data_IF_911770014847
#
_entry.id   IF_911770014847
#
_cell.length_a   1.000
_cell.length_b   1.000
_cell.length_c   1.000
_cell.angle_alpha   90.00
_cell.angle_beta   90.00
_cell.angle_gamma   90.00
#
_symmetry.space_group_name_H-M   'P 1'
#
loop_
_entity.id
_entity.type
_entity.pdbx_description
1 polymer ?
#
# COMPACT_ATOMS: atom_id res chain seq x y z
N UNK A 1 -9.80 -19.74 3.07
CA UNK A 1 -9.09 -20.59 3.83
C UNK A 1 -10.71 -21.63 4.80
N UNK A 2 -10.97 -22.66 5.11
CA UNK A 2 -11.90 -23.16 5.69
C UNK A 2 -11.68 -23.24 6.94
N UNK A 3 -12.59 -23.69 8.22
CA UNK A 3 -12.51 -23.70 9.36
C UNK A 3 -11.29 -24.00 9.65
N UNK A 4 -11.51 -25.94 9.26
CA UNK A 4 -10.12 -26.91 9.70
C UNK A 4 -9.37 -26.16 9.81
N UNK A 5 -8.78 -25.77 8.57
CA UNK A 5 -6.97 -24.79 8.44
C UNK A 5 -6.49 -23.80 9.75
N UNK A 6 -7.76 -23.13 10.22
CA UNK A 6 -7.49 -22.26 11.74
C UNK A 6 -6.50 -23.19 12.67
N UNK A 7 -7.29 -24.86 12.96
CA UNK A 7 -6.27 -25.16 14.19
C UNK A 7 -5.08 -25.90 13.44
N UNK A 8 -4.73 -26.18 11.99
CA UNK A 8 -3.94 -26.18 11.10
C UNK A 8 -2.70 -24.93 11.61
N UNK A 9 -3.12 -23.75 11.28
CA UNK A 9 -2.33 -22.40 12.10
C UNK A 9 -2.15 -22.15 13.17
N UNK A 10 -3.01 -22.76 14.19
CA UNK A 10 -2.62 -22.92 15.46
C UNK A 10 -1.90 -23.78 16.35
N UNK A 11 -1.57 -25.09 15.59
CA UNK A 11 -0.82 -25.84 15.27
C UNK A 11 0.71 -25.45 15.07
N UNK A 12 0.67 -25.22 13.94
CA UNK A 12 1.61 -24.58 13.24
C UNK A 12 2.51 -22.90 13.58
N UNK A 13 1.90 -22.31 14.45
CA UNK A 13 2.09 -21.38 15.40
C UNK A 13 2.76 -21.83 16.73
N UNK A 14 2.40 -23.05 17.61
CA UNK A 14 2.58 -23.27 18.10
C UNK A 14 2.23 -22.79 19.87
N UNK A 15 3.07 -22.86 20.99
CA UNK A 15 2.99 -22.03 22.17
C UNK A 15 2.98 -20.66 22.08
N UNK A 16 2.44 -20.16 22.50
CA UNK A 16 2.65 -18.47 22.99
C UNK A 16 1.90 -17.77 22.02
N UNK A 17 1.24 -18.37 21.08
CA UNK A 17 -0.15 -17.28 20.28
C UNK A 17 -1.45 -17.22 20.81
N UNK A 18 -1.91 -16.04 20.94
CA UNK A 18 -3.25 -15.92 21.65
C UNK A 18 -4.14 -15.69 20.22
N UNK A 19 -5.68 -16.74 20.33
CA UNK A 19 -6.30 -16.11 19.18
C UNK A 19 -7.03 -15.56 19.52
N UNK A 20 -7.24 -14.20 18.79
CA UNK A 20 -8.93 -13.61 18.88
C UNK A 20 -9.39 -13.45 17.49
N UNK A 21 -10.95 -13.14 17.99
CA UNK A 21 -11.93 -12.83 16.47
C UNK A 21 -11.31 -11.23 16.59
N UNK A 22 -11.65 -11.19 15.15
CA UNK A 22 -11.31 -9.19 14.56
C UNK A 22 -9.73 -9.25 13.77
N UNK A 23 -10.07 -7.99 13.18
CA UNK A 23 -8.67 -7.60 12.82
C UNK A 23 -7.54 -7.15 13.78
N UNK A 24 -5.77 -7.29 12.59
CA UNK A 24 -4.91 -7.09 13.59
C UNK A 24 -5.05 -5.61 13.92
N UNK A 25 -4.16 -4.65 15.20
CA UNK A 25 -4.21 -3.32 15.63
C UNK A 25 -4.43 -2.74 14.55
N UNK A 26 -5.44 -1.44 14.34
CA UNK A 26 -5.50 -0.90 13.39
C UNK A 26 -3.87 0.03 13.03
N UNK A 27 -2.96 0.28 14.32
CA UNK A 27 -1.43 1.10 14.03
C UNK A 27 -0.51 0.06 13.65
N UNK A 28 -0.62 -1.26 13.40
CA UNK A 28 0.10 -2.43 13.13
C UNK A 28 1.14 -1.57 11.87
N UNK A 29 2.22 -2.00 11.83
CA UNK A 29 3.16 -2.18 10.49
C UNK A 29 2.99 -3.41 10.13
N UNK A 30 2.47 -3.09 8.82
CA UNK A 30 2.55 -4.41 7.81
C UNK A 30 4.12 -4.78 7.33
N UNK A 31 3.94 -6.26 7.60
CA UNK A 31 5.77 -6.83 6.89
C UNK A 31 5.68 -6.99 5.72
N UNK A 32 4.74 -7.14 5.14
CA UNK A 32 4.47 -7.26 3.64
C UNK A 32 3.51 -6.22 3.06
N UNK A 33 4.42 -5.79 1.91
CA UNK A 33 4.23 -4.25 1.12
C UNK A 33 2.12 -4.87 0.60
N UNK A 34 1.31 -3.71 0.26
CA UNK A 34 0.17 -3.59 0.19
C UNK A 34 -0.21 -4.25 -1.10
N UNK A 35 0.66 -3.94 -2.08
CA UNK A 35 0.55 -4.55 -3.55
C UNK A 35 0.94 -6.04 -3.43
N UNK A 36 1.08 -6.62 -2.55
CA UNK A 36 1.44 -8.60 -2.01
C UNK A 36 0.30 -8.81 -1.16
N UNK A 37 -0.73 -7.76 -1.09
CA UNK A 37 -2.03 -8.50 -0.05
C UNK A 37 -3.46 -8.70 -1.49
N UNK A 38 -3.82 -9.69 -1.19
CA UNK A 38 -5.16 -9.72 -1.74
C UNK A 38 -6.26 -9.12 -1.14
N UNK A 39 -7.52 -8.68 -3.05
CA UNK A 39 -8.28 -7.37 -2.45
C UNK A 39 -9.72 -8.73 -1.33
N UNK A 40 -9.65 -8.21 -0.45
CA UNK A 40 -10.39 -8.53 0.78
C UNK A 40 -12.09 -8.93 0.29
N UNK A 41 -12.37 -8.11 -1.34
CA UNK A 41 -13.65 -8.00 -1.64
C UNK A 41 -13.77 -9.47 -2.55
N UNK A 42 -13.07 -9.75 -3.33
CA UNK A 42 -12.74 -10.59 -3.82
C UNK A 42 -12.73 -12.19 -2.89
N UNK A 43 -11.86 -11.80 -1.97
CA UNK A 43 -11.65 -12.99 -0.89
C UNK A 43 -13.07 -13.47 -0.29
N UNK A 44 -13.64 -12.25 0.01
CA UNK A 44 -14.71 -12.78 0.83
C UNK A 44 -16.22 -12.18 0.98
N UNK A 45 -16.36 -11.73 -1.00
CA UNK A 45 -17.82 -12.23 -1.23
C UNK A 45 -18.55 -13.22 -1.54
N UNK A 46 -18.06 -14.36 -1.34
CA UNK A 46 -18.56 -15.77 -1.19
C UNK A 46 -18.93 -16.29 0.35
N UNK A 47 -18.84 -17.71 0.27
CA UNK A 47 -19.15 -18.31 1.68
C UNK A 47 -18.31 -17.47 2.95
N UNK A 48 -18.49 -17.17 4.25
CA UNK A 48 -18.27 -16.47 5.34
C UNK A 48 -16.94 -17.91 5.72
N UNK A 49 -15.83 -17.23 4.83
CA UNK A 49 -14.43 -18.10 5.48
C UNK A 49 -13.70 -17.26 6.41
N UNK A 50 -12.93 -17.80 7.48
CA UNK A 50 -11.79 -17.00 7.73
C UNK A 50 -10.56 -16.52 7.58
N UNK A 51 -10.60 -15.22 7.48
CA UNK A 51 -9.24 -14.72 7.29
C UNK A 51 -8.49 -14.46 8.21
N UNK A 52 -7.28 -15.18 7.67
CA UNK A 52 -6.25 -15.18 9.59
C UNK A 52 -4.60 -13.71 8.96
N UNK A 53 -4.79 -13.86 10.13
CA UNK A 53 -3.81 -12.36 10.30
C UNK A 53 -2.82 -12.98 11.55
N UNK A 54 -1.43 -12.75 11.66
CA UNK A 54 -0.65 -12.90 12.69
C UNK A 54 -0.21 -11.48 13.35
N UNK A 55 -0.25 -11.22 13.96
CA UNK A 55 -0.12 -9.73 15.45
C UNK A 55 1.35 -10.14 16.07
N UNK A 56 1.98 -9.27 15.63
CA UNK A 56 3.30 -9.39 16.85
C UNK A 56 3.69 -7.91 17.41
N UNK A 57 3.75 -8.29 18.75
CA UNK A 57 4.27 -6.82 19.41
C UNK A 57 5.40 -6.79 20.11
N UNK A 58 6.26 -5.91 19.92
CA UNK A 58 7.76 -5.30 20.85
C UNK A 58 7.36 -4.26 20.77
N UNK A 59 8.61 -4.09 22.13
CA UNK A 59 8.72 -2.20 21.99
C UNK A 59 7.60 -1.00 21.95
N UNK A 60 6.74 -1.93 22.11
CA UNK A 60 5.14 -0.84 22.24
C UNK A 60 5.17 -1.11 20.53
N UNK A 61 5.24 -1.75 19.74
CA UNK A 61 5.04 -1.42 18.56
C UNK A 61 4.33 -2.76 17.79
N UNK A 62 3.27 -2.66 17.50
CA UNK A 62 2.56 -3.70 16.49
C UNK A 62 3.14 -4.37 15.18
N UNK A 63 3.19 -4.99 14.91
CA UNK A 63 3.69 -5.58 13.17
C UNK A 63 2.75 -6.65 13.09
N UNK A 64 2.10 -6.57 11.78
CA UNK A 64 0.75 -7.25 11.16
C UNK A 64 1.56 -8.10 9.77
N UNK A 65 0.53 -9.05 9.89
CA UNK A 65 1.16 -10.40 9.14
C UNK A 65 -0.19 -10.66 8.54
N UNK A 66 -0.23 -10.79 7.23
CA UNK A 66 -1.89 -11.96 6.38
C UNK A 66 -2.01 -11.72 5.15
N UNK A 67 -2.49 -12.37 4.46
CA UNK A 67 -2.46 -12.53 2.95
C UNK A 67 -3.04 -11.77 2.18
N UNK A 68 -4.55 -11.43 3.06
CA UNK A 68 -5.53 -10.29 2.28
C UNK A 68 -5.75 -9.08 3.22
N UNK A 69 -6.00 -8.17 2.45
CA UNK A 69 -5.99 -6.37 3.16
C UNK A 69 -6.69 -6.60 3.77
N UNK A 70 -7.42 -5.91 5.01
CA UNK A 70 -7.96 -5.71 6.20
C UNK A 70 -9.66 -5.63 5.33
N UNK A 71 -10.87 -6.07 5.61
CA UNK A 71 -11.95 -5.56 5.16
C UNK A 71 -12.68 -5.93 6.41
N UNK A 72 -13.87 -4.98 6.16
CA UNK A 72 -14.77 -5.71 7.74
C UNK A 72 -16.17 -6.81 7.25
N UNK A 73 -16.39 -7.26 5.80
CA UNK A 73 -16.82 -8.35 5.31
C UNK A 73 -16.37 -9.72 5.46
N UNK A 74 -15.18 -9.80 5.62
CA UNK A 74 -14.43 -10.35 6.36
C UNK A 74 -14.27 -11.06 7.46
N UNK A 75 -14.45 -12.39 7.97
CA UNK A 75 -13.96 -12.94 9.05
C UNK A 75 -13.19 -12.99 9.89
N UNK A 76 -12.80 -11.93 10.45
CA UNK A 76 -11.21 -12.20 10.51
C UNK A 76 -10.82 -12.73 11.85
N UNK A 77 -9.91 -13.47 11.87
CA UNK A 77 -8.99 -14.16 12.95
C UNK A 77 -7.93 -13.89 13.24
N UNK A 78 -7.44 -12.92 14.19
CA UNK A 78 -5.92 -12.91 14.39
C UNK A 78 -5.17 -13.56 15.65
N UNK A 79 -4.07 -14.26 15.28
CA UNK A 79 -3.11 -14.85 16.37
C UNK A 79 -2.28 -13.53 16.86
N UNK A 80 -1.84 -13.47 18.00
CA UNK A 80 -1.24 -12.40 19.20
C UNK A 80 0.04 -13.12 19.29
N UNK A 81 0.83 -12.37 19.65
CA UNK A 81 2.35 -12.88 20.53
C UNK A 81 3.04 -11.70 20.62
N UNK A 82 3.52 -11.73 21.97
CA UNK A 82 4.63 -10.52 21.95
C UNK A 82 5.70 -11.18 22.35
N UNK A 83 6.88 -10.20 21.72
CA UNK A 83 8.08 -10.95 21.56
C UNK A 83 9.26 -9.91 22.20
N UNK A 84 10.61 -10.21 22.29
CA UNK A 84 11.63 -9.96 23.18
C UNK A 84 12.41 -8.16 22.63
N UNK A 85 12.41 -8.11 21.63
CA UNK A 85 12.64 -7.38 20.05
C UNK A 85 11.71 -7.37 18.77
N UNK A 86 11.82 -6.05 18.10
CA UNK A 86 11.47 -6.08 16.96
C UNK A 86 12.00 -7.05 15.77
N UNK A 87 13.06 -6.94 16.37
CA UNK A 87 14.28 -7.84 15.34
C UNK A 87 13.28 -9.78 15.23
N UNK A 88 13.19 -10.15 16.53
CA UNK A 88 11.96 -11.49 16.79
C UNK A 88 11.03 -11.31 16.35
N UNK A 89 10.30 -9.98 16.80
CA UNK A 89 9.03 -10.10 16.17
C UNK A 89 8.73 -10.07 14.88
N UNK A 90 9.49 -9.39 14.00
CA UNK A 90 9.71 -9.59 12.51
C UNK A 90 10.06 -10.70 11.68
N UNK A 91 11.28 -11.15 12.35
CA UNK A 91 11.61 -12.34 11.91
C UNK A 91 10.75 -13.73 11.85
N UNK A 92 10.14 -13.63 13.20
CA UNK A 92 8.99 -14.78 13.55
C UNK A 92 7.64 -14.83 12.41
N UNK A 93 7.80 -13.53 12.26
CA UNK A 93 6.45 -12.80 11.45
C UNK A 93 6.68 -13.60 9.92
N UNK A 94 7.87 -13.38 9.65
CA UNK A 94 8.62 -13.69 8.17
C UNK A 94 8.93 -15.25 7.83
N UNK A 95 8.73 -15.72 8.83
CA UNK A 95 9.27 -17.49 8.99
C UNK A 95 7.72 -18.49 8.81
N UNK A 96 6.90 -17.61 9.81
CA UNK A 96 5.16 -18.10 9.62
C UNK A 96 4.85 -17.39 8.06
N UNK A 97 5.10 -16.71 8.00
CA UNK A 97 4.47 -16.00 6.69
C UNK A 97 4.83 -16.82 5.44
N UNK A 98 6.45 -17.41 5.66
CA UNK A 98 6.91 -18.31 4.15
C UNK A 98 6.00 -19.49 4.46
N UNK A 99 5.76 -19.92 5.89
CA UNK A 99 5.19 -21.57 6.29
C UNK A 99 3.85 -21.84 6.01
N UNK A 100 3.00 -20.36 6.57
CA UNK A 100 1.51 -20.49 6.37
C UNK A 100 0.80 -19.78 5.24
N UNK A 101 1.30 -18.79 4.88
CA UNK A 101 0.99 -18.01 3.46
C UNK A 101 1.56 -18.23 2.47
N UNK A 102 2.59 -18.67 2.00
CA UNK A 102 3.50 -19.31 0.96
C UNK A 102 4.09 -17.75 0.66
N UNK A 103 4.73 -16.90 1.54
CA UNK A 103 4.99 -15.66 1.26
C UNK A 103 6.65 -15.92 0.68
N UNK A 104 6.87 -15.11 -0.51
CA UNK A 104 8.19 -15.29 -1.19
C UNK A 104 9.11 -13.98 -0.80
N UNK A 105 10.44 -13.99 -0.60
CA UNK A 105 11.02 -12.59 -0.15
C UNK A 105 10.58 -11.39 -1.01
N UNK A 106 10.36 -10.90 -1.93
CA UNK A 106 10.12 -9.78 -2.44
C UNK A 106 8.15 -8.93 -1.93
N UNK A 107 7.92 -9.75 -1.51
CA UNK A 107 6.54 -9.66 -1.17
C UNK A 107 6.54 -8.94 0.50
N UNK A 108 7.83 -9.19 0.57
CA UNK A 108 7.66 -8.41 2.21
C UNK A 108 8.26 -7.10 1.68
N UNK A 109 8.01 -6.13 2.89
CA UNK A 109 8.10 -4.62 3.10
C UNK A 109 9.67 -4.36 3.57
N UNK A 110 10.81 -4.17 2.53
CA UNK A 110 11.78 -4.46 2.41
C UNK A 110 12.45 -3.33 3.45
N UNK A 111 11.87 -2.35 3.58
CA UNK A 111 11.54 -1.46 4.50
C UNK A 111 11.70 -1.32 6.25
N UNK A 112 10.54 -2.55 6.31
CA UNK A 112 10.54 -3.23 7.94
C UNK A 112 11.86 -4.08 7.94
N UNK A 113 11.94 -5.24 6.80
CA UNK A 113 13.09 -5.72 6.97
C UNK A 113 14.45 -4.76 7.21
N UNK A 114 14.78 -3.89 6.92
CA UNK A 114 16.34 -2.86 6.70
C UNK A 114 16.27 -2.41 7.85
N UNK A 115 14.88 -2.03 8.65
CA UNK A 115 14.75 -1.40 9.51
C UNK A 115 15.17 -1.95 11.09
N UNK A 116 14.58 -3.54 10.92
CA UNK A 116 14.57 -4.39 12.21
C UNK A 116 16.14 -5.04 11.97
N UNK A 117 16.95 -4.67 10.71
CA UNK A 117 18.24 -5.29 11.03
C UNK A 117 18.35 -6.62 10.26
N UNK A 118 17.49 -7.35 9.49
CA UNK A 118 16.94 -8.62 8.92
C UNK A 118 18.23 -8.78 7.73
N UNK A 119 18.73 -7.73 7.06
CA UNK A 119 19.01 -7.67 5.72
C UNK A 119 20.44 -9.19 5.61
N UNK A 120 20.83 -9.65 6.64
CA UNK A 120 21.93 -10.27 7.16
C UNK A 120 21.45 -11.67 7.05
N UNK A 121 19.89 -11.78 6.54
CA UNK A 121 19.62 -13.27 6.12
C UNK A 121 19.74 -13.90 4.93
N UNK A 122 20.38 -15.16 4.70
CA UNK A 122 20.38 -15.05 3.49
C UNK A 122 19.26 -15.03 2.49
N UNK A 123 17.97 -15.23 2.78
CA UNK A 123 17.23 -15.25 2.15
C UNK A 123 16.48 -13.72 1.50
N UNK A 124 17.52 -12.44 2.38
CA UNK A 124 16.68 -11.00 2.36
C UNK A 124 18.69 -10.13 1.49
N UNK A 125 19.40 -10.92 1.91
CA UNK A 125 20.89 -10.31 1.70
C UNK A 125 20.42 -9.65 0.22
N UNK A 126 20.16 -10.73 -1.02
CA UNK A 126 20.37 -9.73 -2.25
C UNK A 126 19.31 -8.80 -2.12
N UNK A 127 17.71 -9.19 -1.96
CA UNK A 127 16.88 -8.15 -2.15
C UNK A 127 17.60 -6.92 -1.19
N UNK A 128 18.12 -6.94 -0.17
CA UNK A 128 18.42 -5.48 0.30
C UNK A 128 19.43 -4.86 -0.21
N UNK A 129 20.32 -5.54 -1.10
CA UNK A 129 21.36 -5.35 -2.34
C UNK A 129 21.10 -4.48 -3.04
N UNK A 130 20.17 -5.07 -3.62
CA UNK A 130 19.33 -4.48 -5.24
C UNK A 130 18.92 -3.28 -4.65
N UNK A 131 17.77 -3.41 -3.91
CA UNK A 131 17.45 -2.13 -3.03
C UNK A 131 18.46 -1.03 -2.89
N UNK A 132 19.38 -1.18 -2.16
CA UNK A 132 20.26 0.17 -2.02
C UNK A 132 20.86 0.49 -3.13
N UNK A 133 21.56 -0.50 -3.94
CA UNK A 133 21.56 0.14 -5.47
C UNK A 133 20.72 0.58 -6.21
N UNK A 134 19.22 0.66 -6.11
CA UNK A 134 18.10 1.72 -6.97
C UNK A 134 18.44 2.44 -6.10
N UNK A 135 18.34 2.95 -4.74
CA UNK A 135 18.09 4.11 -4.24
C UNK A 135 18.64 5.36 -4.64
N UNK A 136 19.91 4.91 -5.25
CA UNK A 136 20.77 6.41 -6.05
C UNK A 136 19.51 6.94 -7.05
N UNK A 137 19.37 5.55 -7.80
CA UNK A 137 18.61 5.80 -9.37
C UNK A 137 17.09 6.46 -9.15
N UNK A 138 16.30 5.97 -7.52
CA UNK A 138 15.30 6.21 -7.46
C UNK A 138 15.14 7.91 -6.89
N UNK A 139 16.31 8.29 -6.35
CA UNK A 139 16.85 10.03 -5.57
C UNK A 139 16.94 10.66 -6.99
N UNK A 140 17.41 10.30 -8.12
CA UNK A 140 17.95 10.73 -9.17
C UNK A 140 16.40 10.88 -10.13
N UNK A 141 15.61 10.32 -9.73
CA UNK A 141 13.84 10.40 -10.82
C UNK A 141 13.48 11.11 -9.38
N UNK A 142 13.42 10.85 -8.41
CA UNK A 142 12.58 12.09 -7.44
C UNK A 142 13.36 13.25 -7.35
N UNK A 143 12.95 13.82 -8.28
CA UNK A 143 13.93 15.43 -8.20
C UNK A 143 14.24 16.09 -7.31
N UNK A 144 14.80 16.86 -6.75
CA UNK A 144 15.63 17.72 -5.36
C UNK A 144 13.95 18.41 -4.28
N UNK A 145 13.83 17.63 -3.43
CA UNK A 145 12.87 17.64 -2.41
C UNK A 145 12.41 19.79 -2.40
N UNK A 146 11.20 20.43 -2.81
CA UNK A 146 11.21 21.63 -2.86
C UNK A 146 11.39 21.66 -1.30
N UNK A 147 12.38 23.17 -1.25
CA UNK A 147 12.83 23.36 0.56
C UNK A 147 11.71 23.79 1.08
N UNK A 148 11.55 23.36 2.42
CA UNK A 148 10.19 23.31 3.18
C UNK A 148 10.21 25.59 3.43
N UNK A 149 9.08 25.57 3.14
CA UNK A 149 8.73 26.94 2.78
C UNK A 149 9.18 28.16 3.83
N UNK A 150 10.08 28.82 3.46
CA UNK A 150 10.87 30.22 4.46
C UNK A 150 9.55 30.95 4.47
N UNK A 151 9.17 31.37 5.57
CA UNK A 151 8.59 32.13 5.95
C UNK A 151 8.72 34.13 5.36
N UNK A 152 8.64 34.11 4.37
CA UNK A 152 8.98 35.30 3.86
C UNK A 152 8.38 35.95 2.82
N UNK A 153 8.25 37.23 2.93
CA UNK A 153 6.68 37.82 1.88
C UNK A 153 5.85 38.02 0.59
N UNK A 154 5.16 37.18 0.27
CA UNK A 154 4.66 37.50 -1.13
C UNK A 154 5.31 38.18 -2.17
N UNK A 155 4.87 37.25 -3.06
CA UNK A 155 5.01 37.56 -4.68
C UNK A 155 4.35 36.40 -5.04
N UNK A 156 3.02 36.76 -4.96
CA UNK A 156 2.20 36.14 -6.64
C UNK A 156 2.45 35.16 -7.50
N UNK A 157 2.13 33.51 -6.96
CA UNK A 157 0.71 33.38 -7.20
C UNK A 157 0.25 31.71 -6.95
N UNK A 158 -1.21 32.56 -6.46
CA UNK A 158 -1.95 31.53 -5.98
C UNK A 158 -1.59 29.74 -6.82
N UNK A 159 -1.94 29.02 -5.94
CA UNK A 159 -2.16 27.50 -6.65
C UNK A 159 -3.22 26.91 -7.15
N UNK A 160 -2.93 26.81 -8.96
CA UNK A 160 -4.51 26.79 -9.57
C UNK A 160 -5.38 25.06 -8.90
N UNK A 161 -6.23 25.52 -8.64
CA UNK A 161 -6.75 23.92 -7.90
C UNK A 161 -8.07 23.68 -9.21
N UNK A 162 -7.66 22.46 -9.19
CA UNK A 162 -8.98 21.93 -10.30
C UNK A 162 -9.82 20.75 -9.72
N UNK A 163 -10.97 20.44 -9.82
CA UNK A 163 -11.82 19.34 -9.63
C UNK A 163 -11.46 18.17 -10.21
N UNK A 164 -10.63 17.08 -9.02
CA UNK A 164 -10.24 15.83 -9.46
C UNK A 164 -11.55 15.17 -10.59
N UNK A 165 -12.54 15.68 -10.03
CA UNK A 165 -13.87 14.53 -10.73
C UNK A 165 -13.50 14.72 -12.54
N UNK A 166 -13.36 15.93 -12.61
CA UNK A 166 -12.87 16.90 -13.65
C UNK A 166 -11.71 16.18 -14.60
N UNK A 167 -10.97 16.40 -13.77
CA UNK A 167 -9.36 16.06 -14.62
C UNK A 167 -9.48 14.16 -14.78
N UNK A 168 -9.84 13.63 -13.79
CA UNK A 168 -10.37 12.18 -14.25
C UNK A 168 -10.82 11.64 -15.41
N UNK A 169 -12.26 12.64 -15.74
CA UNK A 169 -13.07 12.62 -16.24
C UNK A 169 -12.39 13.13 -17.97
N UNK A 170 -11.62 14.19 -18.25
CA UNK A 170 -10.99 14.12 -19.00
C UNK A 170 -10.04 13.40 -19.50
N UNK A 171 -9.38 12.28 -18.55
CA UNK A 171 -8.72 11.59 -19.11
C UNK A 171 -8.88 10.30 -19.39
N UNK A 172 -10.01 9.86 -18.64
CA UNK A 172 -10.67 8.43 -18.93
C UNK A 172 -11.18 8.94 -20.34
N UNK A 173 -11.81 10.04 -20.43
CA UNK A 173 -12.54 9.71 -21.80
C UNK A 173 -11.63 10.18 -23.04
N UNK A 174 -10.45 10.46 -23.24
CA UNK A 174 -9.21 10.50 -23.94
C UNK A 174 -8.52 9.00 -23.68
N UNK A 175 -8.29 7.92 -22.72
CA UNK A 175 -8.25 6.62 -22.99
C UNK A 175 -9.59 5.85 -23.24
N UNK A 176 -10.30 6.10 -23.41
CA UNK A 176 -11.21 5.26 -24.12
C UNK A 176 -12.54 4.59 -22.95
N UNK A 177 -12.16 5.03 -21.46
CA UNK A 177 -12.41 4.23 -20.60
C UNK A 177 -13.58 5.17 -20.02
N UNK A 178 -15.23 4.59 -19.19
CA UNK A 178 -15.69 5.45 -18.50
C UNK A 178 -15.51 5.58 -17.12
N UNK A 179 -15.75 7.23 -17.25
CA UNK A 179 -15.73 7.54 -15.73
C UNK A 179 -16.85 6.95 -14.68
N UNK A 180 -16.73 6.42 -14.01
CA UNK A 180 -17.58 6.02 -13.24
C UNK A 180 -17.64 6.72 -11.88
N UNK A 181 -18.33 7.92 -11.76
CA UNK A 181 -18.25 8.94 -10.41
C UNK A 181 -18.61 8.42 -9.19
N UNK A 182 -18.12 8.44 -7.87
CA UNK A 182 -18.02 7.94 -7.02
C UNK A 182 -18.00 10.06 -6.64
N UNK A 183 -19.37 10.31 -6.08
CA UNK A 183 -19.60 11.47 -5.77
C UNK A 183 -18.82 12.62 -4.55
N UNK A 184 -17.31 12.64 -4.66
CA UNK A 184 -16.94 13.92 -4.17
C UNK A 184 -16.26 14.76 -4.80
N UNK A 185 -16.62 16.02 -4.72
CA UNK A 185 -15.94 17.24 -5.25
C UNK A 185 -14.48 17.18 -4.50
N UNK A 186 -13.71 16.71 -4.76
CA UNK A 186 -12.17 16.91 -4.52
C UNK A 186 -11.37 17.85 -5.01
N UNK A 187 -11.13 18.91 -4.78
CA UNK A 187 -10.15 20.19 -5.18
C UNK A 187 -8.57 19.63 -5.26
N UNK A 188 -7.80 19.33 -6.26
CA UNK A 188 -6.39 19.05 -6.30
C UNK A 188 -5.62 19.98 -7.16
N UNK A 189 -4.58 20.13 -7.02
CA UNK A 189 -3.44 21.00 -7.41
C UNK A 189 -3.31 20.59 -8.82
N UNK A 190 -3.53 21.80 -10.00
CA UNK A 190 -3.69 21.70 -11.42
C UNK A 190 -2.19 21.12 -11.63
N UNK A 191 -0.93 21.88 -11.25
CA UNK A 191 0.32 21.63 -11.83
C UNK A 191 1.12 19.52 -11.56
N UNK A 192 0.11 19.74 -10.14
CA UNK A 192 0.67 17.77 -9.78
C UNK A 192 -0.59 17.42 -10.76
N UNK A 193 -1.73 17.29 -10.97
CA UNK A 193 -2.31 16.18 -11.69
C UNK A 193 -1.77 16.16 -13.17
N UNK A 194 -1.38 17.04 -13.46
CA UNK A 194 -0.66 17.41 -15.27
C UNK A 194 0.70 17.07 -15.03
N UNK A 195 1.81 17.07 -14.04
CA UNK A 195 2.47 16.30 -13.70
C UNK A 195 2.26 14.57 -14.42
N UNK A 196 1.20 14.15 -13.08
CA UNK A 196 0.95 12.81 -13.49
C UNK A 196 0.40 12.73 -15.04
N UNK A 197 -0.58 13.50 -15.36
CA UNK A 197 -1.15 13.42 -16.70
C UNK A 197 -0.10 13.04 -17.77
N UNK A 198 1.48 13.72 -17.85
CA UNK A 198 1.99 14.02 -18.92
C UNK A 198 2.82 12.43 -19.05
N UNK A 199 3.41 11.60 -17.64
CA UNK A 199 3.63 10.24 -17.84
C UNK A 199 2.22 9.27 -18.62
N UNK A 200 1.21 9.44 -18.81
CA UNK A 200 0.03 8.90 -18.99
C UNK A 200 -0.17 9.31 -20.71
N UNK A 201 -0.10 10.25 -20.88
CA UNK A 201 -0.53 10.88 -22.06
C UNK A 201 0.27 11.51 -23.39
N UNK A 202 2.01 11.22 -22.59
CA UNK A 202 2.55 12.11 -24.00
C UNK A 202 2.61 13.32 -24.39
N UNK A 203 2.44 12.76 -25.73
CA UNK A 203 1.93 14.01 -27.15
C UNK A 203 0.40 14.69 -26.48
N UNK A 204 -0.23 13.95 -26.00
CA UNK A 204 -2.06 14.39 -25.90
C UNK A 204 -2.20 15.60 -25.00
N UNK A 205 -1.06 16.01 -23.70
CA UNK A 205 -1.18 16.78 -22.91
C UNK A 205 -1.73 18.04 -22.59
N UNK A 206 -1.29 18.79 -24.09
CA UNK A 206 -2.15 20.32 -24.23
C UNK A 206 -3.92 19.67 -24.69
N UNK A 207 -4.08 18.54 -25.01
CA UNK A 207 -5.35 18.40 -25.32
C UNK A 207 -5.85 17.53 -23.90
N UNK A 208 -5.46 17.18 -23.14
CA UNK A 208 -6.09 16.91 -21.59
C UNK A 208 -6.15 17.90 -20.79
N UNK A 209 -5.63 19.38 -20.87
CA UNK A 209 -5.18 20.40 -20.33
C UNK A 209 -6.13 21.49 -20.47
N UNK A 210 -6.97 21.61 -21.80
CA UNK A 210 -7.50 22.20 -22.53
C UNK A 210 -9.07 21.65 -21.90
N UNK A 211 -9.28 20.41 -22.18
CA UNK A 211 -10.40 19.62 -21.43
C UNK A 211 -10.65 19.97 -20.07
N UNK A 212 -9.51 19.96 -19.27
CA UNK A 212 -9.60 19.92 -17.58
C UNK A 212 -10.07 21.24 -17.48
N UNK A 213 -8.93 22.59 -17.97
CA UNK A 213 -9.55 24.12 -18.38
C UNK A 213 -10.91 25.34 -18.84
N UNK A 214 -11.18 24.13 -19.76
CA UNK A 214 -11.95 24.69 -20.32
C UNK A 214 -13.30 24.19 -20.44
N UNK A 215 -13.73 23.03 -19.28
CA UNK A 215 -15.17 22.18 -19.29
C UNK A 215 -15.83 21.78 -20.23
N UNK A 216 -15.50 21.29 -21.54
CA UNK A 216 -16.39 20.85 -22.51
C UNK A 216 -15.45 19.31 -23.19
N UNK A 217 -15.53 18.38 -22.89
CA UNK A 217 -15.16 17.54 -23.81
C UNK A 217 -16.01 17.69 -25.17
N UNK A 218 -15.31 17.60 -26.00
CA UNK A 218 -16.01 17.51 -27.46
C UNK A 218 -16.58 16.76 -27.50
N UNK A 219 -17.91 16.78 -27.72
CA UNK A 219 -18.61 15.65 -28.48
C UNK A 219 -18.27 15.37 -29.71
N UNK A 220 -18.12 13.87 -30.17
CA UNK A 220 -17.72 13.29 -31.86
C UNK A 220 -18.44 14.10 -32.32
N UNK A 221 -18.31 14.82 -33.53
CA UNK A 221 -19.16 14.41 -34.77
C UNK A 221 -18.18 13.38 -35.61
#
# INVERSE_FOLDING_TARGET
>A
MAWGELDRVAQILGGGWRMARGLPPADAVWVVRRAALEDGGAVCGGEPKPVVYLAAKAEGQWFALGKVAPAERCVSVTFYREFPSARRAVEALVDYGKRIFDFFTPQFDVSVVEAVGLCGRPDFADYCERRRAERPLRRATAGPAAPPPQEGPASGSAPRRVGLDAALRCLFGMLGLEAGGCGRAAEVDFEAVRCWAAGLLGGRLEEWERCVLGGRAGARA
#
